data_IF_744697022459
#
_entry.id   IF_744697022459
#
_cell.length_a   1.000
_cell.length_b   1.000
_cell.length_c   1.000
_cell.angle_alpha   90.00
_cell.angle_beta   90.00
_cell.angle_gamma   90.00
#
_symmetry.space_group_name_H-M   'P 1'
#
loop_
_entity.id
_entity.type
_entity.pdbx_description
1 polymer ?
#
# COMPACT_ATOMS: atom_id res chain seq x y z
N UNK A 1 57.61 -58.40 -47.00
CA UNK A 1 56.44 -58.25 -46.69
C UNK A 1 56.85 -57.40 -45.18
N UNK A 2 56.29 -56.30 -45.62
CA UNK A 2 56.91 -55.08 -44.95
C UNK A 2 55.79 -54.85 -43.88
N UNK A 3 56.06 -54.60 -42.71
CA UNK A 3 54.61 -54.48 -41.47
C UNK A 3 55.71 -52.97 -41.36
N UNK A 4 54.17 -52.10 -41.01
CA UNK A 4 54.76 -50.66 -41.06
C UNK A 4 54.73 -50.13 -39.43
N UNK A 5 55.82 -49.54 -38.86
CA UNK A 5 56.10 -49.06 -37.97
C UNK A 5 55.23 -47.64 -36.73
N UNK A 6 55.04 -48.18 -35.49
CA UNK A 6 54.46 -47.54 -34.52
C UNK A 6 55.11 -45.93 -34.88
N UNK A 7 54.66 -44.65 -35.18
CA UNK A 7 55.00 -43.74 -34.99
C UNK A 7 53.70 -43.11 -34.66
N UNK A 8 53.48 -43.17 -33.07
CA UNK A 8 52.52 -42.51 -32.02
C UNK A 8 53.26 -41.27 -31.82
N UNK A 9 52.45 -40.05 -32.30
CA UNK A 9 52.41 -38.50 -32.42
C UNK A 9 52.25 -38.01 -31.40
N UNK A 10 53.53 -37.96 -30.09
CA UNK A 10 53.71 -36.78 -29.07
C UNK A 10 52.89 -35.48 -29.36
N UNK A 11 51.90 -35.59 -29.73
CA UNK A 11 51.28 -34.06 -29.79
C UNK A 11 51.05 -33.63 -28.81
N UNK A 12 52.42 -32.68 -28.07
CA UNK A 12 52.46 -31.33 -27.27
C UNK A 12 51.70 -30.45 -27.76
N UNK A 13 50.72 -30.09 -27.56
CA UNK A 13 49.95 -28.90 -28.11
C UNK A 13 48.62 -28.60 -27.02
N UNK A 14 49.20 -27.28 -26.26
CA UNK A 14 47.68 -26.58 -25.92
C UNK A 14 47.03 -26.89 -24.33
N UNK A 15 48.25 -26.56 -23.29
CA UNK A 15 47.60 -26.10 -22.14
C UNK A 15 47.79 -24.99 -21.74
N UNK A 16 48.86 -24.29 -22.05
CA UNK A 16 49.13 -22.61 -22.11
C UNK A 16 48.03 -21.85 -23.01
N UNK A 17 47.17 -22.16 -23.69
CA UNK A 17 46.68 -21.07 -24.28
C UNK A 17 45.28 -21.49 -23.41
N UNK A 18 44.50 -21.79 -22.72
CA UNK A 18 43.31 -21.97 -21.87
C UNK A 18 43.70 -21.64 -20.60
N UNK A 19 45.10 -21.22 -20.27
CA UNK A 19 45.07 -20.51 -18.86
C UNK A 19 44.79 -19.18 -19.33
N UNK A 20 46.15 -18.81 -20.32
CA UNK A 20 46.23 -17.07 -20.90
C UNK A 20 44.31 -16.37 -21.05
N UNK A 21 43.66 -17.18 -21.75
CA UNK A 21 42.36 -16.99 -22.09
C UNK A 21 41.90 -16.73 -20.82
N UNK A 22 41.16 -17.62 -20.11
CA UNK A 22 41.06 -17.41 -18.81
C UNK A 22 41.26 -16.32 -17.86
N UNK A 23 42.61 -15.78 -17.76
CA UNK A 23 43.05 -14.97 -16.96
C UNK A 23 43.04 -13.54 -18.07
N UNK A 24 43.14 -13.52 -18.87
CA UNK A 24 42.65 -12.48 -19.72
C UNK A 24 41.14 -12.02 -19.50
N UNK A 25 39.92 -12.73 -19.58
CA UNK A 25 39.05 -12.76 -19.29
C UNK A 25 38.43 -12.12 -17.84
N UNK A 26 38.90 -12.83 -16.98
CA UNK A 26 39.12 -12.31 -15.35
C UNK A 26 39.48 -10.74 -15.81
N UNK A 27 40.73 -10.49 -15.76
CA UNK A 27 40.82 -9.19 -16.08
C UNK A 27 40.31 -8.47 -16.50
N UNK A 28 39.51 -8.24 -17.78
CA UNK A 28 38.79 -7.56 -18.57
C UNK A 28 37.21 -7.53 -17.73
N UNK A 29 36.66 -8.42 -16.67
CA UNK A 29 35.69 -8.30 -15.52
C UNK A 29 36.32 -7.84 -14.43
N UNK A 30 37.59 -8.10 -13.96
CA UNK A 30 37.38 -6.54 -13.08
C UNK A 30 37.61 -5.40 -13.54
N UNK A 31 38.11 -4.84 -14.56
CA UNK A 31 38.40 -3.95 -14.83
C UNK A 31 36.53 -2.86 -14.73
N UNK A 32 35.91 -4.19 -15.57
CA UNK A 32 34.64 -3.33 -15.85
C UNK A 32 34.25 -3.37 -14.78
N UNK A 33 34.34 -4.27 -13.31
CA UNK A 33 33.85 -4.09 -12.34
C UNK A 33 34.34 -2.69 -11.52
N UNK A 34 35.33 -2.00 -11.85
CA UNK A 34 36.24 -0.99 -11.27
C UNK A 34 35.50 0.34 -11.61
N UNK A 35 34.96 0.05 -13.12
CA UNK A 35 34.69 0.91 -13.75
C UNK A 35 32.93 1.21 -13.55
N UNK A 36 32.12 0.27 -13.27
CA UNK A 36 31.05 0.19 -12.48
C UNK A 36 31.10 1.02 -11.16
N UNK A 37 31.99 0.90 -10.33
CA UNK A 37 32.20 0.99 -8.88
C UNK A 37 32.33 2.55 -9.12
N UNK A 38 32.98 3.25 -10.00
CA UNK A 38 33.54 4.06 -10.06
C UNK A 38 32.53 5.14 -10.51
N UNK A 39 31.35 4.97 -11.35
CA UNK A 39 30.25 5.50 -12.07
C UNK A 39 29.59 5.72 -10.77
N UNK A 40 29.09 4.28 -10.12
CA UNK A 40 28.43 4.72 -8.71
C UNK A 40 28.88 5.75 -7.89
N UNK A 41 29.90 5.45 -7.59
CA UNK A 41 30.45 6.83 -6.66
C UNK A 41 30.67 8.17 -7.13
N UNK A 42 30.47 8.37 -8.42
CA UNK A 42 30.63 9.73 -8.87
C UNK A 42 28.73 9.97 -9.12
N UNK A 43 27.62 9.15 -8.97
CA UNK A 43 26.22 9.38 -9.08
C UNK A 43 26.10 9.29 -7.84
N UNK A 44 26.73 9.06 -6.92
CA UNK A 44 26.42 9.39 -5.15
C UNK A 44 26.89 10.46 -5.15
N UNK A 45 28.40 10.93 -5.15
CA UNK A 45 28.71 12.13 -5.22
C UNK A 45 28.20 13.18 -5.63
N UNK A 46 27.31 12.71 -6.70
CA UNK A 46 26.23 14.02 -7.32
C UNK A 46 24.98 14.03 -6.81
N UNK A 47 24.83 13.12 -6.63
CA UNK A 47 23.13 13.22 -5.66
C UNK A 47 23.73 13.72 -4.07
N UNK A 48 24.17 13.99 -3.40
CA UNK A 48 24.55 14.38 -2.31
C UNK A 48 23.94 16.02 -2.61
N UNK A 49 24.30 16.85 -3.20
CA UNK A 49 24.29 18.10 -2.97
C UNK A 49 22.92 18.55 -3.38
N UNK A 50 22.14 17.97 -4.30
CA UNK A 50 20.75 17.50 -4.58
C UNK A 50 19.91 17.66 -3.58
N UNK A 51 20.25 16.42 -2.29
CA UNK A 51 19.77 16.33 -1.20
C UNK A 51 19.95 16.96 -0.39
N UNK A 52 21.13 18.07 -0.24
CA UNK A 52 20.84 18.76 0.72
C UNK A 52 20.27 20.11 0.22
N UNK A 53 20.43 20.45 -1.04
CA UNK A 53 19.69 21.81 -1.45
C UNK A 53 17.85 21.38 -1.88
N UNK A 54 17.54 19.66 -1.23
CA UNK A 54 16.04 19.34 -0.80
C UNK A 54 15.69 19.32 0.29
N UNK A 55 16.84 19.39 1.12
CA UNK A 55 16.51 19.46 2.33
C UNK A 55 16.35 20.94 3.01
N UNK A 56 17.29 21.57 2.62
CA UNK A 56 17.09 23.26 2.72
C UNK A 56 15.60 23.80 2.34
N UNK A 57 15.24 23.94 0.86
CA UNK A 57 14.15 23.90 0.63
C UNK A 57 13.26 23.23 1.20
N UNK A 58 12.99 22.84 1.56
CA UNK A 58 11.84 21.90 2.82
C UNK A 58 12.07 22.28 4.02
N UNK A 59 13.62 23.17 4.32
CA UNK A 59 13.33 23.56 5.94
C UNK A 59 13.53 22.67 7.44
N UNK A 60 13.84 21.26 6.30
CA UNK A 60 14.96 20.04 7.77
C UNK A 60 15.97 20.63 7.76
N UNK A 61 15.80 20.70 8.94
CA UNK A 61 17.27 21.19 9.61
C UNK A 61 16.96 23.30 10.52
N UNK A 62 16.15 23.29 9.99
CA UNK A 62 15.98 24.80 10.69
C UNK A 62 15.29 24.84 12.20
N UNK A 63 16.00 25.44 12.92
CA UNK A 63 15.68 25.24 14.27
C UNK A 63 14.16 25.60 14.79
N UNK A 64 13.26 25.68 13.67
CA UNK A 64 11.83 25.79 13.67
C UNK A 64 10.81 24.24 13.28
N UNK A 65 12.09 23.68 12.81
CA UNK A 65 11.64 21.99 12.63
C UNK A 65 11.49 21.18 13.47
N UNK A 66 10.94 22.20 14.86
CA UNK A 66 10.68 20.87 15.96
C UNK A 66 9.25 20.14 15.42
N UNK A 67 9.13 19.79 14.13
CA UNK A 67 7.83 19.06 13.25
C UNK A 67 8.58 17.65 13.02
N UNK A 68 8.01 16.78 14.27
CA UNK A 68 8.13 15.39 13.96
C UNK A 68 9.58 14.64 14.02
N UNK A 69 10.58 14.92 15.12
CA UNK A 69 11.67 14.10 15.46
C UNK A 69 10.99 13.26 16.59
N UNK A 70 10.11 12.33 15.89
CA UNK A 70 9.83 11.41 16.79
C UNK A 70 10.99 10.18 17.09
N UNK A 71 11.82 10.23 18.08
CA UNK A 71 13.13 9.01 17.61
C UNK A 71 12.11 7.47 17.97
N UNK A 72 11.14 7.58 17.91
CA UNK A 72 10.40 6.17 17.64
C UNK A 72 10.01 6.41 16.07
N UNK A 73 10.71 4.90 15.55
CA UNK A 73 10.11 4.47 14.33
C UNK A 73 8.90 4.67 14.03
N UNK A 74 8.23 5.20 12.83
CA UNK A 74 7.18 4.92 12.20
C UNK A 74 6.04 3.66 13.11
N UNK A 75 4.79 3.90 13.48
CA UNK A 75 4.70 2.89 14.43
C UNK A 75 3.92 1.78 13.66
N UNK A 76 3.35 2.11 12.31
CA UNK A 76 3.40 1.90 11.28
C UNK A 76 4.33 0.55 10.79
N UNK A 77 5.83 0.53 11.24
CA UNK A 77 7.15 -0.21 11.20
C UNK A 77 6.81 -1.32 12.17
N UNK A 78 6.27 -1.57 13.15
CA UNK A 78 5.86 -1.98 14.09
C UNK A 78 5.24 -3.25 13.56
N UNK A 79 4.29 -3.06 12.41
CA UNK A 79 2.92 -3.80 12.09
C UNK A 79 2.79 -4.99 11.27
N UNK A 80 3.09 -5.71 11.50
CA UNK A 80 3.90 -7.31 10.89
C UNK A 80 2.28 -7.99 10.71
N UNK A 81 1.19 -8.39 11.57
CA UNK A 81 0.11 -9.22 10.76
C UNK A 81 -0.98 -8.13 10.70
N UNK A 82 -1.82 -8.81 10.12
CA UNK A 82 -3.11 -8.17 10.09
C UNK A 82 -3.90 -7.21 11.19
N UNK A 83 -3.66 -8.55 11.95
CA UNK A 83 -4.15 -7.87 13.66
C UNK A 83 -3.88 -6.61 14.08
N UNK A 84 -2.17 -6.45 13.93
CA UNK A 84 -1.38 -5.23 14.82
C UNK A 84 -2.28 -3.72 13.70
N UNK A 85 -2.46 -3.97 11.92
CA UNK A 85 -3.06 -2.77 11.50
C UNK A 85 -4.26 -2.76 12.17
N UNK A 86 -5.75 -3.92 12.44
CA UNK A 86 -6.82 -3.54 13.02
C UNK A 86 -6.76 -3.22 14.49
N UNK A 87 -5.53 -3.45 15.02
CA UNK A 87 -5.88 -2.74 16.26
C UNK A 87 -5.32 -1.32 16.34
N UNK A 88 -4.41 -0.71 16.08
CA UNK A 88 -3.77 0.41 15.09
C UNK A 88 -4.62 1.22 15.17
N UNK A 89 -5.69 1.26 14.09
CA UNK A 89 -6.16 1.32 13.66
C UNK A 89 -7.62 1.70 14.44
N UNK A 90 -8.13 0.80 15.52
CA UNK A 90 -8.83 0.83 16.55
C UNK A 90 -7.85 1.75 17.49
N UNK A 91 -7.39 1.71 17.81
CA UNK A 91 -6.15 2.75 18.78
C UNK A 91 -6.35 3.96 18.21
N UNK A 92 -5.97 4.38 16.76
CA UNK A 92 -5.99 5.91 16.27
C UNK A 92 -7.74 6.18 16.19
N UNK A 93 -8.41 5.77 15.88
CA UNK A 93 -9.78 6.13 15.92
C UNK A 93 -10.10 6.50 17.21
N UNK A 94 -10.32 5.58 18.01
CA UNK A 94 -10.59 6.33 19.75
C UNK A 94 -9.79 7.62 20.14
N UNK A 95 -8.28 7.55 19.33
CA UNK A 95 -7.99 8.81 19.62
C UNK A 95 -8.73 10.59 19.40
N UNK A 96 -8.72 10.02 18.27
CA UNK A 96 -9.54 11.22 17.18
C UNK A 96 -10.52 11.19 17.20
N UNK A 97 -11.43 10.52 18.48
CA UNK A 97 -13.03 10.91 18.94
C UNK A 97 -12.52 11.97 20.25
N UNK A 98 -11.45 11.79 21.00
CA UNK A 98 -11.56 12.08 21.79
C UNK A 98 -10.64 13.77 21.80
N UNK A 99 -9.90 14.28 20.51
CA UNK A 99 -9.29 15.11 19.67
C UNK A 99 -10.18 16.02 19.32
N UNK A 100 -10.40 17.55 20.37
CA UNK A 100 -11.65 18.42 19.57
C UNK A 100 -11.20 19.04 18.24
N UNK A 101 -9.66 19.14 18.39
CA UNK A 101 -9.14 19.84 16.87
C UNK A 101 -9.58 19.11 15.80
N UNK A 102 -9.19 17.98 15.47
CA UNK A 102 -9.60 17.11 14.61
C UNK A 102 -11.18 17.35 14.47
N UNK A 103 -11.96 17.18 15.11
CA UNK A 103 -12.83 17.19 14.72
C UNK A 103 -13.66 18.58 14.37
N UNK A 104 -13.03 19.82 15.16
CA UNK A 104 -13.40 20.86 14.27
C UNK A 104 -13.24 20.91 12.57
N UNK A 105 -11.61 20.13 12.30
CA UNK A 105 -11.30 20.29 10.89
C UNK A 105 -12.22 19.44 10.04
N UNK A 106 -12.81 18.26 11.07
CA UNK A 106 -13.26 17.25 9.88
C UNK A 106 -14.80 17.56 9.89
N UNK A 107 -15.52 18.94 10.84
CA UNK A 107 -16.76 18.68 10.48
C UNK A 107 -16.62 19.75 9.69
N UNK A 108 -15.30 21.34 9.33
CA UNK A 108 -14.91 22.09 8.13
C UNK A 108 -14.77 21.68 6.99
N UNK A 109 -14.05 20.19 6.67
CA UNK A 109 -13.92 19.44 5.74
C UNK A 109 -15.07 19.10 4.77
N UNK A 110 -14.99 19.85 3.77
CA UNK A 110 -16.09 19.66 2.72
C UNK A 110 -15.87 18.54 1.70
N UNK A 111 -16.32 17.26 1.73
CA UNK A 111 -16.07 16.34 0.42
C UNK A 111 -16.89 16.44 -0.46
N UNK A 112 -16.67 16.87 -1.61
CA UNK A 112 -17.57 17.25 -2.72
C UNK A 112 -18.63 15.69 -2.70
N UNK A 113 -19.56 16.12 -3.10
CA UNK A 113 -21.20 15.20 -4.19
C UNK A 113 -21.02 13.99 -2.63
N UNK A 114 -21.58 14.78 -1.09
CA UNK A 114 -21.98 13.84 -0.55
C UNK A 114 -23.41 15.36 0.11
N UNK A 115 -24.32 14.99 0.30
CA UNK A 115 -25.64 15.50 1.26
C UNK A 115 -25.45 15.82 2.21
N UNK A 116 -25.92 16.47 3.21
CA UNK A 116 -25.80 16.57 4.07
C UNK A 116 -26.43 15.51 5.45
N UNK A 117 -27.01 14.58 5.00
CA UNK A 117 -27.61 13.27 5.44
C UNK A 117 -26.47 12.40 5.66
N UNK A 118 -25.34 12.33 4.44
CA UNK A 118 -24.65 11.61 4.54
C UNK A 118 -23.37 12.25 5.22
N UNK A 119 -22.79 13.42 5.36
CA UNK A 119 -22.23 14.06 5.69
C UNK A 119 -22.83 13.48 7.75
N UNK A 120 -23.35 13.99 8.46
CA UNK A 120 -24.36 13.64 9.71
C UNK A 120 -23.91 11.79 10.16
N UNK A 121 -24.49 11.24 8.55
CA UNK A 121 -23.83 9.67 9.42
C UNK A 121 -22.43 9.24 9.53
N UNK A 122 -21.76 9.99 8.44
CA UNK A 122 -20.43 9.68 8.32
C UNK A 122 -19.45 10.65 9.69
N UNK A 123 -20.47 11.63 9.99
CA UNK A 123 -19.38 12.00 11.64
C UNK A 123 -20.00 11.43 12.50
N UNK A 124 -21.28 10.82 12.84
CA UNK A 124 -21.84 9.77 13.98
C UNK A 124 -21.28 8.40 13.87
N UNK A 125 -20.39 7.79 12.71
CA UNK A 125 -19.90 6.47 12.75
C UNK A 125 -18.39 6.98 13.63
N UNK A 126 -17.66 8.25 12.73
CA UNK A 126 -16.77 8.31 13.28
C UNK A 126 -16.61 8.94 14.90
N UNK A 127 -17.51 9.39 15.23
CA UNK A 127 -17.63 10.58 16.96
C UNK A 127 -18.12 9.63 17.54
N UNK A 128 -18.98 8.89 17.38
CA UNK A 128 -20.21 8.52 18.60
C UNK A 128 -20.44 6.65 17.89
N UNK A 129 -20.36 5.97 17.34
CA UNK A 129 -20.29 4.89 16.56
C UNK A 129 -19.73 3.63 17.32
N UNK A 130 -19.88 2.45 17.28
CA UNK A 130 -19.06 1.61 17.97
C UNK A 130 -17.98 1.78 16.83
N UNK A 131 -16.81 1.44 17.52
CA UNK A 131 -15.05 1.25 17.20
C UNK A 131 -15.23 -0.20 16.87
N UNK A 132 -15.41 -0.56 15.81
CA UNK A 132 -15.25 -1.94 14.81
C UNK A 132 -14.69 -1.27 13.93
N UNK A 133 -12.88 -1.46 13.28
CA UNK A 133 -12.93 -0.68 11.99
C UNK A 133 -13.27 -1.27 10.87
N UNK A 134 -13.87 -2.79 10.79
CA UNK A 134 -14.67 -3.08 9.24
C UNK A 134 -15.32 -2.69 9.53
N UNK A 135 -16.24 -2.43 10.43
CA UNK A 135 -17.81 -1.51 9.97
C UNK A 135 -17.91 -0.48 9.69
N UNK A 136 -16.74 0.59 10.07
CA UNK A 136 -16.64 1.61 10.35
C UNK A 136 -16.40 1.74 8.72
N UNK A 137 -15.47 0.98 8.22
CA UNK A 137 -14.87 1.20 7.18
C UNK A 137 -16.06 0.59 5.55
N UNK A 138 -16.57 -0.34 5.84
CA UNK A 138 -17.73 -0.83 5.18
C UNK A 138 -19.02 0.37 5.40
N UNK A 139 -19.76 0.62 6.47
CA UNK A 139 -20.78 1.79 6.34
C UNK A 139 -20.29 3.13 5.81
N UNK A 140 -18.78 3.34 6.17
CA UNK A 140 -18.22 4.80 5.26
C UNK A 140 -18.25 4.67 3.96
N UNK A 141 -17.90 3.07 3.05
CA UNK A 141 -17.59 3.21 1.50
C UNK A 141 -19.15 3.06 1.05
N UNK A 142 -20.00 2.51 1.87
CA UNK A 142 -21.63 2.28 1.62
C UNK A 142 -22.14 3.96 1.24
N UNK A 143 -21.63 4.80 1.94
CA UNK A 143 -21.95 6.11 1.95
C UNK A 143 -21.34 7.15 0.84
N UNK A 144 -20.00 6.80 0.63
CA UNK A 144 -19.06 7.14 -0.26
C UNK A 144 -19.69 6.85 -1.91
N UNK A 145 -19.08 5.55 -2.13
CA UNK A 145 -18.87 4.85 -3.31
C UNK A 145 -20.61 4.10 -3.29
N UNK A 146 -20.98 3.71 -2.76
CA UNK A 146 -22.50 3.06 -2.83
C UNK A 146 -22.65 1.87 -2.75
N UNK A 147 -23.90 1.18 -2.59
CA UNK A 147 -24.18 -0.08 -2.71
C UNK A 147 -24.11 -1.04 -3.63
N UNK A 148 -24.87 -0.49 -4.43
CA UNK A 148 -23.84 -1.21 -5.99
C UNK A 148 -22.67 -1.53 -6.80
N UNK A 149 -22.13 -0.31 -6.79
CA UNK A 149 -20.90 -0.06 -6.55
C UNK A 149 -20.17 -1.63 -6.09
N UNK A 150 -20.61 -1.26 -4.41
CA UNK A 150 -19.94 -2.34 -3.86
C UNK A 150 -19.93 -4.07 -4.35
N UNK A 151 -21.33 -4.08 -4.63
CA UNK A 151 -21.73 -5.67 -5.08
C UNK A 151 -21.60 -6.12 -6.45
N UNK A 152 -21.11 -4.75 -7.42
CA UNK A 152 -20.94 -5.50 -8.49
C UNK A 152 -19.54 -4.83 -8.66
N UNK A 153 -18.77 -4.60 -7.73
CA UNK A 153 -17.18 -4.51 -8.22
C UNK A 153 -16.21 -4.76 -7.62
N UNK A 154 -15.45 -4.56 -7.26
CA UNK A 154 -14.12 -5.23 -6.65
C UNK A 154 -12.92 -3.94 -6.19
N UNK A 155 -12.65 -3.36 -5.47
CA UNK A 155 -12.02 -2.50 -5.38
C UNK A 155 -10.49 -3.58 -5.00
N UNK A 156 -9.55 -2.35 -5.59
CA UNK A 156 -8.73 -2.63 -6.01
C UNK A 156 -7.42 -2.05 -5.92
N UNK A 157 -6.09 -2.02 -6.29
CA UNK A 157 -4.92 -0.86 -5.84
C UNK A 157 -4.75 0.07 -7.11
N UNK A 158 -5.07 1.41 -7.42
CA UNK A 158 -5.26 2.06 -7.91
C UNK A 158 -5.87 1.69 -9.61
N UNK A 159 -6.92 1.34 -9.27
CA UNK A 159 -7.58 0.62 -10.45
C UNK A 159 -7.49 -0.51 -11.15
N UNK A 160 -6.66 -1.11 -10.63
CA UNK A 160 -6.06 -2.78 -10.49
C UNK A 160 -6.47 -3.45 -9.89
N UNK A 161 -6.24 -4.74 -10.86
CA UNK A 161 -6.72 -5.67 -9.95
C UNK A 161 -5.53 -6.42 -9.24
N UNK A 162 -5.66 -6.93 -8.05
CA UNK A 162 -4.43 -7.25 -7.14
C UNK A 162 -4.04 -8.37 -7.75
N UNK A 163 -3.19 -9.13 -8.25
CA UNK A 163 -2.90 -10.37 -9.08
C UNK A 163 -3.21 -11.20 -7.48
N UNK A 164 -3.85 -12.37 -7.41
CA UNK A 164 -3.91 -13.55 -6.39
C UNK A 164 -3.17 -14.50 -6.97
N UNK A 165 -2.00 -15.07 -6.86
CA UNK A 165 -1.57 -16.68 -7.39
C UNK A 165 -2.58 -17.59 -6.91
N UNK A 166 -2.82 -17.86 -8.10
CA UNK A 166 -3.12 -19.58 -8.58
C UNK A 166 -4.53 -19.78 -7.54
N UNK A 167 -5.93 -19.56 -7.41
CA UNK A 167 -7.06 -20.31 -7.19
C UNK A 167 -8.11 -19.98 -8.11
N UNK A 168 -8.68 -21.87 -8.16
CA UNK A 168 -9.93 -21.41 -9.36
C UNK A 168 -11.49 -21.13 -8.58
N UNK A 169 -11.52 -19.92 -7.73
CA UNK A 169 -12.83 -19.32 -7.23
C UNK A 169 -11.94 -18.30 -7.13
N UNK A 170 -11.99 -17.39 -8.29
CA UNK A 170 -12.00 -15.65 -8.62
C UNK A 170 -13.01 -15.33 -8.75
N UNK A 171 -13.03 -14.25 -7.48
CA UNK A 171 -14.36 -12.96 -8.04
C UNK A 171 -14.31 -12.57 -9.48
N UNK A 172 -15.24 -12.85 -10.05
CA UNK A 172 -15.04 -12.33 -11.79
C UNK A 172 -15.62 -10.99 -11.63
N UNK A 173 -15.96 -10.34 -10.36
CA UNK A 173 -16.36 -8.81 -10.96
C UNK A 173 -15.53 -7.44 -11.27
N UNK A 174 -15.76 -6.67 -12.27
CA UNK A 174 -14.82 -5.65 -12.76
C UNK A 174 -14.27 -5.01 -11.53
N UNK A 175 -13.17 -4.45 -11.82
CA UNK A 175 -12.65 -3.72 -10.70
C UNK A 175 -13.27 -1.97 -10.86
N UNK A 176 -13.39 -1.70 -9.49
CA UNK A 176 -14.46 -0.20 -9.45
C UNK A 176 -13.14 0.48 -10.24
N UNK A 177 -13.53 1.79 -10.31
CA UNK A 177 -12.92 2.92 -11.82
C UNK A 177 -12.22 3.52 -10.40
N UNK A 178 -11.09 4.11 -10.83
CA UNK A 178 -9.74 4.70 -10.14
C UNK A 178 -10.16 5.94 -9.75
N UNK A 179 -11.32 6.80 -10.23
CA UNK A 179 -11.88 8.09 -8.97
C UNK A 179 -12.50 7.35 -7.94
N UNK A 180 -13.37 6.59 -8.27
CA UNK A 180 -14.01 6.05 -7.04
C UNK A 180 -13.42 5.76 -6.06
N UNK A 181 -12.32 4.98 -6.39
CA UNK A 181 -11.06 4.40 -5.66
C UNK A 181 -10.38 5.33 -4.80
N UNK A 182 -9.94 6.65 -5.38
CA UNK A 182 -9.22 7.24 -5.10
C UNK A 182 -10.16 8.08 -3.92
N UNK A 183 -11.51 8.42 -4.40
CA UNK A 183 -12.28 9.22 -3.20
C UNK A 183 -12.55 8.25 -2.12
N UNK A 184 -12.29 7.04 -1.87
CA UNK A 184 -11.95 6.56 -0.77
C UNK A 184 -10.93 6.45 0.07
N UNK A 185 -9.70 7.00 -0.97
CA UNK A 185 -8.31 6.88 -0.69
C UNK A 185 -7.99 8.08 0.20
N UNK A 186 -8.65 9.24 -0.16
CA UNK A 186 -8.75 10.42 0.28
C UNK A 186 -9.22 10.68 1.45
N UNK A 187 -10.16 10.10 1.74
CA UNK A 187 -11.50 10.24 2.50
C UNK A 187 -10.60 9.15 4.11
N UNK A 188 -10.17 8.10 3.45
CA UNK A 188 -9.53 7.33 4.75
C UNK A 188 -8.02 7.56 5.41
N UNK A 189 -7.23 8.53 4.13
CA UNK A 189 -6.30 9.14 4.40
C UNK A 189 -6.58 10.76 5.69
N UNK A 190 -7.49 11.02 5.64
CA UNK A 190 -8.02 12.20 6.90
C UNK A 190 -8.13 11.69 8.27
N UNK A 191 -8.39 9.80 7.81
CA UNK A 191 -8.41 9.78 10.01
C UNK A 191 -6.81 9.34 9.85
N UNK A 192 -6.03 8.24 8.88
CA UNK A 192 -4.74 7.89 9.53
C UNK A 192 -4.04 8.06 8.15
N UNK A 193 -2.75 7.78 7.87
CA UNK A 193 -2.23 7.34 7.02
C UNK A 193 -1.75 5.87 6.41
N UNK A 194 -2.23 5.12 7.69
CA UNK A 194 -1.71 3.63 8.01
C UNK A 194 -3.08 3.07 7.15
N UNK A 195 -4.31 3.85 6.54
CA UNK A 195 -5.52 3.33 6.02
C UNK A 195 -4.61 3.00 4.53
N UNK A 196 -4.10 4.60 3.95
CA UNK A 196 -3.52 4.32 2.64
C UNK A 196 -1.90 3.42 2.52
N UNK A 197 -1.21 2.88 3.19
CA UNK A 197 -0.11 2.44 3.51
C UNK A 197 -0.59 0.78 2.78
N UNK A 198 0.30 0.30 1.67
CA UNK A 198 -0.09 -1.00 0.69
C UNK A 198 -0.62 -2.41 2.17
N UNK A 199 -0.15 -2.14 2.91
CA UNK A 199 -0.64 -3.51 3.73
C UNK A 199 -1.93 -3.08 4.23
N UNK A 200 -1.79 -1.87 5.13
CA UNK A 200 -2.87 -1.05 5.66
C UNK A 200 -4.31 -1.37 4.59
N UNK A 201 -4.16 -0.74 3.41
CA UNK A 201 -5.54 -0.56 2.37
C UNK A 201 -6.03 -1.74 2.44
N UNK A 202 -4.85 -2.85 1.83
CA UNK A 202 -4.69 -4.25 1.74
C UNK A 202 -6.43 -5.16 2.78
N UNK A 203 -5.88 -4.87 4.19
CA UNK A 203 -6.54 -5.16 5.55
C UNK A 203 -7.45 -4.62 6.01
N UNK A 204 -6.79 -3.33 6.19
CA UNK A 204 -8.19 -2.09 6.35
C UNK A 204 -9.37 -1.76 5.52
N UNK A 205 -9.49 -1.95 4.38
CA UNK A 205 -10.26 -1.21 3.35
C UNK A 205 -10.23 -2.66 2.54
N UNK A 206 -9.86 -2.59 1.91
CA UNK A 206 -10.01 -3.40 0.48
C UNK A 206 -10.20 -4.95 0.42
N UNK A 207 -9.88 -5.77 1.65
CA UNK A 207 -10.64 -6.88 2.41
C UNK A 207 -11.98 -6.83 2.91
N UNK A 208 -12.48 -6.05 3.68
CA UNK A 208 -13.78 -5.80 4.74
C UNK A 208 -14.75 -5.37 3.64
N UNK A 209 -14.49 -4.25 1.88
CA UNK A 209 -15.36 -4.22 1.56
C UNK A 209 -15.64 -5.23 0.22
N UNK A 210 -14.57 -6.11 -0.14
CA UNK A 210 -14.21 -6.74 -0.85
C UNK A 210 -15.54 -8.29 -0.59
N UNK A 211 -14.97 -8.29 0.51
CA UNK A 211 -16.26 -9.12 1.61
C UNK A 211 -17.43 -8.97 1.53
N UNK A 212 -17.94 -7.35 2.04
CA UNK A 212 -18.92 -7.09 1.85
C UNK A 212 -19.85 -7.06 0.66
N UNK A 213 -18.87 -7.10 -0.30
CA UNK A 213 -19.63 -7.38 -1.89
C UNK A 213 -19.86 -8.57 -2.11
N UNK A 214 -18.89 -9.39 -1.54
CA UNK A 214 -19.44 -10.92 -1.98
C UNK A 214 -20.85 -11.30 -1.26
N UNK A 215 -20.98 -10.82 -0.09
CA UNK A 215 -22.08 -10.71 1.04
C UNK A 215 -23.23 -10.49 0.29
N UNK A 216 -23.03 -9.08 -0.22
CA UNK A 216 -24.26 -8.51 -1.01
C UNK A 216 -24.53 -9.21 -2.62
N UNK A 217 -23.36 -9.75 -3.27
CA UNK A 217 -23.74 -10.54 -4.59
C UNK A 217 -24.43 -12.17 -4.46
N UNK A 218 -24.05 -12.84 -2.94
CA UNK A 218 -24.59 -14.02 -2.66
C UNK A 218 -26.03 -14.09 -2.01
N UNK A 219 -26.50 -12.88 -1.67
CA UNK A 219 -27.61 -13.02 -0.96
C UNK A 219 -27.63 -12.77 0.46
N UNK A 220 -26.37 -12.96 0.96
CA UNK A 220 -26.28 -13.41 2.50
C UNK A 220 -26.78 -12.06 3.55
N UNK A 221 -26.64 -11.19 2.66
CA UNK A 221 -26.59 -9.58 2.94
C UNK A 221 -27.59 -8.80 1.93
N UNK A 222 -28.87 -8.38 2.53
CA UNK A 222 -30.18 -8.00 1.72
C UNK A 222 -29.48 -6.09 2.26
N UNK A 223 -29.90 -5.31 0.50
CA UNK A 223 -29.45 -3.63 0.47
C UNK A 223 -30.78 -3.36 1.18
N UNK A 224 -30.82 -2.96 2.10
CA UNK A 224 -32.00 -2.12 3.15
C UNK A 224 -32.28 -1.21 2.06
N UNK A 225 -33.73 -0.96 1.92
CA UNK A 225 -34.02 -0.12 1.49
C UNK A 225 -33.87 1.29 2.40
N UNK A 226 -33.17 2.38 1.57
CA UNK A 226 -33.13 3.57 2.68
C UNK A 226 -35.01 3.99 2.95
N UNK A 227 -34.89 3.24 4.15
CA UNK A 227 -36.45 3.78 4.95
C UNK A 227 -35.45 4.21 6.00
N UNK A 228 -35.42 5.66 6.12
CA UNK A 228 -34.86 5.82 7.51
C UNK A 228 -35.69 5.99 8.92
N UNK A 229 -34.94 5.06 9.58
CA UNK A 229 -35.43 5.09 11.12
C UNK A 229 -33.80 4.38 11.81
N UNK A 230 -33.25 5.23 12.38
CA UNK A 230 -31.85 5.06 13.01
C UNK A 230 -32.24 6.15 14.61
N UNK A 231 -33.42 6.40 14.33
CA UNK A 231 -33.97 6.76 15.96
C UNK A 231 -34.09 5.54 16.98
N UNK A 232 -33.31 5.38 17.65
CA UNK A 232 -33.02 4.60 19.08
C UNK A 232 -34.14 3.52 19.24
N UNK A 233 -34.15 2.23 18.99
CA UNK A 233 -34.70 1.84 20.31
C UNK A 233 -33.76 1.62 21.38
N UNK A 234 -34.89 2.23 22.56
CA UNK A 234 -35.39 2.17 23.64
C UNK A 234 -35.63 0.94 24.25
N UNK A 235 -34.38 -0.13 24.98
CA UNK A 235 -35.16 -1.33 25.29
C UNK A 235 -36.33 -0.72 26.48
N UNK A 236 -36.83 -1.17 26.96
CA UNK A 236 -37.36 -1.05 28.17
C UNK A 236 -37.08 -2.16 29.03
#
# INVERSE_FOLDING_TARGET
MDIPGDNEIFSNSSIEGISESRDFSISSNYATIDQRLNNIETTIRDLIPRIITIENCLGIGSKQSKVFTTEAYPEEWSLRRDEDYVNFAKKKILHLRNDISWRQCFAAYQLEGLTDQQRSKIDFILTKGPINVSKIVNSIALILIGAEDIKNYLIGVHGEAVKKSTRVNMDTRPILAIEKESRLRTFFSLIDKVFISPKGWETLVRKPINQMGREFFSGKRKLKSNSGDWTRKKRN
#
